data_IF_045222203060
#
_entry.id   IF_045222203060
#
_cell.length_a   1.000
_cell.length_b   1.000
_cell.length_c   1.000
_cell.angle_alpha   90.00
_cell.angle_beta   90.00
_cell.angle_gamma   90.00
#
_symmetry.space_group_name_H-M   'P 1'
#
loop_
_entity.id
_entity.type
_entity.pdbx_description
1 polymer ?
#
# COMPACT_ATOMS: atom_id res chain seq x y z
N UNK A 1 -19.40 58.23 9.97
CA UNK A 1 -19.61 56.85 8.95
C UNK A 1 -19.01 56.08 9.54
N UNK A 2 -19.61 55.02 9.87
CA UNK A 2 -19.27 53.63 10.80
C UNK A 2 -18.24 53.08 10.12
N UNK A 3 -17.33 52.51 11.03
CA UNK A 3 -16.36 51.84 9.96
C UNK A 3 -16.78 50.26 10.25
N UNK A 4 -17.14 49.29 9.50
CA UNK A 4 -17.44 47.55 10.01
C UNK A 4 -15.92 46.57 9.76
N UNK A 5 -15.46 46.64 11.22
CA UNK A 5 -14.29 45.21 11.13
C UNK A 5 -15.16 44.13 10.89
N UNK A 6 -15.17 43.46 9.91
CA UNK A 6 -15.68 42.07 9.70
C UNK A 6 -14.41 41.12 10.27
N UNK A 7 -14.77 40.89 11.27
CA UNK A 7 -13.74 39.57 12.12
C UNK A 7 -13.93 38.10 11.50
N UNK A 8 -13.01 38.23 10.46
CA UNK A 8 -13.10 37.16 9.63
C UNK A 8 -12.34 35.60 10.83
N UNK A 9 -13.67 34.73 11.07
CA UNK A 9 -13.17 33.93 12.47
C UNK A 9 -12.62 32.71 11.67
N UNK A 10 -12.15 32.46 11.02
CA UNK A 10 -11.14 31.10 10.34
C UNK A 10 -10.71 29.97 11.29
N UNK A 11 -11.84 29.00 11.54
CA UNK A 11 -11.87 27.97 12.68
C UNK A 11 -10.85 27.15 11.57
N UNK A 12 -9.34 27.09 11.91
CA UNK A 12 -9.10 26.12 11.86
C UNK A 12 -9.36 24.46 12.56
N UNK A 13 -9.62 23.60 12.04
CA UNK A 13 -10.40 22.54 12.26
C UNK A 13 -8.56 21.50 12.32
N UNK A 14 -8.12 21.69 13.48
CA UNK A 14 -6.78 20.81 14.01
C UNK A 14 -7.50 19.08 13.72
N UNK A 15 -7.51 18.86 12.62
CA UNK A 15 -7.80 17.31 12.85
C UNK A 15 -6.51 16.47 13.28
N UNK A 16 -7.36 16.17 14.47
CA UNK A 16 -6.14 15.07 15.26
C UNK A 16 -6.08 13.52 14.38
N UNK A 17 -4.61 13.22 13.63
CA UNK A 17 -4.43 12.44 12.72
C UNK A 17 -3.61 11.25 13.69
N UNK A 18 -4.30 10.72 14.89
CA UNK A 18 -4.49 10.07 15.88
C UNK A 18 -4.30 8.61 15.12
N UNK A 19 -3.49 7.73 15.03
CA UNK A 19 -4.19 6.55 14.69
C UNK A 19 -4.59 5.98 15.58
N UNK A 20 -5.32 4.53 14.88
CA UNK A 20 -6.00 3.52 15.94
C UNK A 20 -5.66 3.06 17.15
N UNK A 21 -5.97 3.05 18.36
CA UNK A 21 -5.10 2.22 19.37
C UNK A 21 -4.81 1.16 18.59
N UNK A 22 -2.86 0.74 18.91
CA UNK A 22 -2.74 -0.41 18.35
C UNK A 22 -2.12 -0.23 17.13
N UNK A 23 -2.21 0.99 16.40
CA UNK A 23 -1.60 0.95 15.14
C UNK A 23 -0.62 2.06 15.49
N UNK A 24 1.00 2.31 14.66
CA UNK A 24 1.40 2.58 14.32
C UNK A 24 2.44 3.15 13.41
N UNK A 25 3.13 4.03 12.70
CA UNK A 25 3.83 4.35 11.47
C UNK A 25 5.21 3.25 11.67
N UNK A 26 5.47 2.56 11.14
CA UNK A 26 6.45 1.96 10.62
C UNK A 26 8.05 2.79 10.92
N UNK A 27 8.01 4.25 10.31
CA UNK A 27 9.33 4.60 10.25
C UNK A 27 9.64 5.09 11.65
N UNK A 28 8.05 4.99 12.57
CA UNK A 28 8.55 5.50 14.30
C UNK A 28 9.25 4.30 14.95
N UNK A 29 8.62 3.46 14.26
CA UNK A 29 9.71 2.01 14.77
C UNK A 29 10.83 1.10 14.38
N UNK A 30 11.02 1.66 13.06
CA UNK A 30 12.57 1.09 12.36
C UNK A 30 12.19 2.04 10.57
N UNK A 31 12.98 3.12 10.48
CA UNK A 31 13.13 4.08 9.63
C UNK A 31 14.00 3.60 8.27
N UNK A 32 14.54 2.18 8.79
CA UNK A 32 15.81 1.68 7.56
C UNK A 32 14.72 0.56 6.58
N UNK A 33 13.75 0.49 6.85
CA UNK A 33 13.05 -0.13 5.93
C UNK A 33 12.34 0.73 4.82
N UNK A 34 12.51 0.52 3.45
CA UNK A 34 11.92 1.35 2.52
C UNK A 34 10.83 1.01 2.16
N UNK A 35 9.82 2.22 2.09
CA UNK A 35 8.03 2.11 2.25
C UNK A 35 8.01 2.55 0.74
N UNK A 36 7.60 1.73 -0.40
CA UNK A 36 6.81 2.31 -1.48
C UNK A 36 5.55 2.04 -1.62
N UNK A 37 4.42 2.71 -1.10
CA UNK A 37 2.79 2.27 -1.15
C UNK A 37 2.51 2.44 -2.55
N UNK A 38 2.56 1.23 -3.28
CA UNK A 38 2.36 1.23 -4.72
C UNK A 38 0.92 2.14 -4.64
N UNK A 39 -0.07 2.13 -3.46
CA UNK A 39 -1.15 2.18 -4.44
C UNK A 39 -1.47 3.86 -3.24
N UNK A 40 -0.30 4.26 -3.05
CA UNK A 40 -0.07 6.04 -2.85
C UNK A 40 0.26 6.62 -4.05
N UNK A 41 0.21 6.17 -5.17
CA UNK A 41 1.12 6.25 -6.30
C UNK A 41 0.05 6.01 -7.44
N UNK A 42 -0.03 6.52 -8.95
CA UNK A 42 -0.51 5.45 -9.51
C UNK A 42 0.52 3.94 -10.58
N UNK A 43 1.33 3.85 -9.77
CA UNK A 43 2.32 3.08 -10.18
C UNK A 43 1.31 1.50 -9.78
N UNK A 44 0.39 0.96 -10.63
CA UNK A 44 -0.20 0.24 -9.36
C UNK A 44 -1.36 -0.42 -10.44
N UNK A 45 -1.81 -1.78 -10.29
CA UNK A 45 -2.60 -2.28 -11.54
C UNK A 45 -4.13 -1.13 -11.78
N UNK A 46 -4.74 -0.42 -10.54
CA UNK A 46 -5.26 0.52 -11.47
C UNK A 46 -4.93 1.42 -12.50
N UNK A 47 -3.94 2.04 -12.17
CA UNK A 47 -3.31 2.96 -12.83
C UNK A 47 -3.74 4.36 -12.24
N UNK A 48 -4.73 4.08 -10.48
CA UNK A 48 -4.97 5.81 -9.50
C UNK A 48 -3.82 5.59 -8.89
N UNK A 49 -4.64 6.71 -8.19
CA UNK A 49 -4.17 6.92 -6.95
C UNK A 49 -5.43 6.25 -6.01
N UNK A 50 -5.28 5.36 -5.25
CA UNK A 50 -6.05 4.60 -4.60
C UNK A 50 -6.60 4.97 -3.32
N UNK A 51 -8.21 5.21 -3.04
CA UNK A 51 -8.68 6.07 -1.88
C UNK A 51 -7.96 5.07 -0.64
N UNK A 52 -7.92 6.50 0.35
CA UNK A 52 -7.34 5.88 1.71
C UNK A 52 -5.61 6.21 1.83
N UNK A 53 -4.87 5.67 0.52
CA UNK A 53 -3.34 5.93 0.31
C UNK A 53 -3.62 7.39 0.46
N UNK A 54 -3.30 7.98 1.65
CA UNK A 54 -3.16 9.78 1.77
C UNK A 54 -1.92 9.95 1.33
N UNK A 55 -1.05 9.26 2.09
CA UNK A 55 0.67 9.64 2.27
C UNK A 55 1.82 8.21 1.85
N UNK A 56 2.27 8.41 1.60
CA UNK A 56 3.66 7.29 1.15
C UNK A 56 4.34 7.06 3.06
N UNK A 57 2.91 6.82 3.94
CA UNK A 57 3.66 6.50 5.53
C UNK A 57 2.96 5.14 5.73
N UNK A 58 3.72 4.31 5.35
CA UNK A 58 3.04 2.52 6.16
C UNK A 58 2.80 2.77 7.65
N UNK A 59 1.50 2.20 7.42
CA UNK A 59 0.63 1.90 9.39
C UNK A 59 0.59 0.83 9.41
N UNK A 60 1.06 0.27 10.03
CA UNK A 60 1.16 -1.29 10.78
C UNK A 60 0.26 -1.20 12.18
N UNK A 61 -0.41 -2.84 12.49
CA UNK A 61 0.07 -2.87 13.89
C UNK A 61 1.38 -2.91 14.88
N UNK A 62 1.54 -2.52 15.71
CA UNK A 62 2.61 -2.49 16.78
C UNK A 62 3.42 -4.00 16.83
N UNK A 63 2.91 -4.89 16.76
CA UNK A 63 3.27 -6.52 17.02
C UNK A 63 4.03 -6.51 15.38
N UNK A 64 3.08 -6.15 14.11
CA UNK A 64 3.39 -6.34 13.35
C UNK A 64 5.00 -5.29 12.64
N UNK A 65 4.80 -4.06 13.17
CA UNK A 65 5.38 -3.34 12.69
C UNK A 65 7.18 -4.19 13.62
N UNK A 66 7.14 -4.29 15.07
CA UNK A 66 8.29 -4.88 15.42
C UNK A 66 8.79 -6.19 14.67
N UNK A 67 7.73 -7.47 14.32
CA UNK A 67 8.32 -8.49 13.79
C UNK A 67 8.58 -8.07 11.98
N UNK A 68 8.13 -6.80 11.54
CA UNK A 68 8.66 -6.56 10.31
C UNK A 68 10.19 -5.92 10.69
N UNK A 69 10.66 -5.18 11.70
CA UNK A 69 11.88 -4.75 11.79
C UNK A 69 12.86 -5.94 12.23
N UNK A 70 12.34 -6.81 12.81
CA UNK A 70 13.08 -8.17 13.42
C UNK A 70 13.87 -8.96 12.02
N UNK A 71 12.44 -8.77 10.97
CA UNK A 71 12.72 -9.44 9.31
C UNK A 71 14.46 -8.43 8.54
N UNK A 72 13.88 -7.49 8.93
CA UNK A 72 14.97 -6.47 8.18
C UNK A 72 16.20 -6.71 8.57
N UNK A 73 16.54 -7.25 10.30
CA UNK A 73 17.64 -7.47 10.92
C UNK A 73 18.25 -8.27 10.24
N UNK A 74 17.36 -9.27 9.87
CA UNK A 74 17.78 -11.30 9.34
C UNK A 74 17.98 -10.52 7.78
N UNK A 75 17.37 -9.72 7.09
CA UNK A 75 17.68 -9.86 5.78
C UNK A 75 19.01 -8.90 5.45
N UNK A 76 19.47 -8.06 6.49
CA UNK A 76 20.68 -7.50 6.21
C UNK A 76 21.60 -8.44 6.48
N UNK A 77 21.24 -9.10 7.36
CA UNK A 77 22.83 -9.64 8.02
C UNK A 77 22.78 -10.78 6.74
N UNK A 78 22.42 -10.67 5.74
CA UNK A 78 21.93 -11.79 4.30
C UNK A 78 22.50 -10.75 3.30
N UNK A 79 22.83 -9.77 3.21
CA UNK A 79 23.21 -8.37 2.40
C UNK A 79 21.92 -7.89 1.89
N UNK A 80 20.50 -8.06 2.31
CA UNK A 80 19.61 -7.57 1.45
C UNK A 80 18.56 -6.62 2.69
N UNK A 81 17.97 -5.55 2.07
CA UNK A 81 16.89 -4.96 2.96
C UNK A 81 15.40 -5.18 2.53
N UNK A 82 14.40 -4.76 3.52
CA UNK A 82 13.17 -4.90 2.85
C UNK A 82 12.80 -3.57 1.97
N UNK A 83 11.72 -4.11 1.07
CA UNK A 83 10.85 -2.52 0.49
C UNK A 83 9.51 -3.49 0.87
N UNK A 84 8.95 -2.11 1.22
CA UNK A 84 7.48 -2.02 1.46
C UNK A 84 6.64 -2.25 0.32
N UNK A 85 5.48 -2.61 -0.08
CA UNK A 85 4.98 -2.10 -0.68
C UNK A 85 3.45 -1.95 -0.59
N UNK A 86 2.84 -2.48 0.12
CA UNK A 86 1.65 -2.41 1.25
C UNK A 86 1.79 -3.03 2.37
N UNK A 87 0.54 -2.04 3.70
CA UNK A 87 0.67 -2.71 4.89
C UNK A 87 -0.84 -2.35 5.19
N UNK A 88 -0.91 -1.36 6.24
CA UNK A 88 -2.54 -1.33 6.43
C UNK A 88 -3.38 -0.78 5.06
N UNK A 89 -4.60 -1.34 5.03
CA UNK A 89 -5.14 -1.35 3.65
C UNK A 89 -6.69 -0.79 3.92
N UNK A 90 -7.03 0.53 4.01
CA UNK A 90 -8.36 0.57 5.02
C UNK A 90 -9.59 0.15 3.62
N UNK A 91 -10.84 0.04 4.47
CA UNK A 91 -11.84 -1.17 3.46
C UNK A 91 -12.18 0.16 2.56
N UNK A 92 -12.33 1.37 2.80
CA UNK A 92 -12.29 2.14 1.34
C UNK A 92 -11.42 2.03 -0.09
N UNK A 93 -10.55 1.69 -0.08
CA UNK A 93 -9.42 0.74 -0.77
C UNK A 93 -9.32 -0.25 -1.52
N UNK A 94 -10.32 -1.19 -0.40
CA UNK A 94 -11.20 -2.25 -0.88
C UNK A 94 -12.07 -2.57 -1.42
N UNK A 95 -12.75 -1.28 -1.19
CA UNK A 95 -13.64 -0.80 -1.93
C UNK A 95 -13.86 -0.27 -3.52
N UNK A 96 -12.71 0.86 -3.41
CA UNK A 96 -12.12 1.39 -4.56
C UNK A 96 -11.86 0.19 -6.00
N UNK A 97 -11.03 -0.72 -5.49
CA UNK A 97 -10.55 -2.14 -5.86
C UNK A 97 -12.08 -2.96 -6.38
N UNK A 98 -12.97 -2.92 -6.03
CA UNK A 98 -14.27 -3.68 -6.41
C UNK A 98 -15.02 -2.68 -7.50
N UNK A 99 -14.62 -1.70 -7.06
CA UNK A 99 -15.11 -0.74 -8.16
C UNK A 99 -14.70 -0.72 -9.44
N UNK A 100 -13.16 -0.52 -9.15
CA UNK A 100 -12.56 -0.39 -10.82
C UNK A 100 -12.61 -2.05 -10.89
N UNK A 101 -12.53 -3.19 -10.31
CA UNK A 101 -12.59 -4.18 -11.02
C UNK A 101 -14.60 -4.20 -11.60
N UNK A 102 -15.61 -3.64 -11.68
CA UNK A 102 -16.20 -3.49 -12.31
C UNK A 102 -16.50 -2.55 -13.37
N UNK A 103 -15.85 -1.83 -13.44
CA UNK A 103 -15.41 -1.29 -14.86
C UNK A 103 -14.16 -1.50 -15.92
N UNK A 104 -15.07 -2.38 -16.77
CA UNK A 104 -14.32 -3.76 -17.90
C UNK A 104 -13.61 -2.76 -18.73
N UNK A 105 -13.95 -1.59 -18.97
CA UNK A 105 -13.51 -0.59 -19.94
C UNK A 105 -12.27 0.06 -19.87
N UNK A 106 -11.75 -0.28 -18.60
CA UNK A 106 -10.52 0.55 -17.71
C UNK A 106 -9.64 -0.84 -17.75
N UNK A 107 -8.92 -1.19 -18.83
CA UNK A 107 -7.99 -1.99 -19.15
C UNK A 107 -6.92 -1.13 -19.15
N UNK A 108 -6.26 -0.01 -18.75
CA UNK A 108 -5.16 0.87 -18.95
C UNK A 108 -3.56 -0.01 -18.55
N UNK A 109 -3.22 -0.63 -17.36
CA UNK A 109 -2.55 -1.75 -16.96
C UNK A 109 -2.78 -3.12 -17.07
N UNK A 110 -3.74 -3.76 -18.07
CA UNK A 110 -3.70 -4.93 -18.30
C UNK A 110 -2.48 -5.69 -18.64
N UNK A 111 -2.08 -4.77 -19.67
CA UNK A 111 -0.75 -5.58 -20.38
C UNK A 111 0.53 -5.64 -19.52
N UNK A 112 0.53 -4.82 -18.33
CA UNK A 112 1.41 -5.03 -17.04
C UNK A 112 1.45 -5.82 -16.37
N UNK A 113 -0.10 -6.18 -15.30
CA UNK A 113 -0.39 -6.56 -14.14
C UNK A 113 -1.29 -8.25 -14.49
N UNK A 114 -1.80 -7.94 -15.58
CA UNK A 114 -2.80 -9.15 -15.77
C UNK A 114 -2.90 -9.31 -17.71
N UNK A 115 -2.09 -9.17 -17.90
CA UNK A 115 -2.02 -9.34 -19.48
C UNK A 115 -2.39 -10.66 -20.20
N UNK A 116 -2.87 -11.80 -19.56
CA UNK A 116 -2.83 -13.60 -19.57
C UNK A 116 -4.82 -13.43 -19.17
N UNK A 117 -5.12 -12.45 -18.40
CA UNK A 117 -6.40 -12.92 -17.55
C UNK A 117 -7.30 -12.03 -17.89
N UNK A 118 -9.00 -11.93 -18.09
CA UNK A 118 -9.74 -11.17 -18.03
C UNK A 118 -9.86 -10.75 -17.04
N UNK A 119 -10.33 -9.18 -16.87
CA UNK A 119 -10.32 -8.48 -15.82
C UNK A 119 -11.83 -9.17 -14.87
N UNK A 120 -12.47 -9.68 -15.81
CA UNK A 120 -14.06 -10.83 -15.04
C UNK A 120 -13.76 -11.78 -13.87
N UNK A 121 -12.36 -11.91 -14.52
CA UNK A 121 -11.57 -13.31 -14.17
C UNK A 121 -10.80 -13.03 -12.44
N UNK A 122 -10.46 -12.09 -12.07
CA UNK A 122 -9.59 -11.47 -11.16
C UNK A 122 -10.17 -11.89 -10.07
N UNK A 123 -11.50 -11.71 -9.66
CA UNK A 123 -12.00 -12.07 -8.24
C UNK A 123 -12.33 -13.52 -8.11
N UNK A 124 -12.49 -14.60 -9.25
CA UNK A 124 -12.42 -15.52 -9.47
C UNK A 124 -11.41 -16.49 -8.81
N UNK A 125 -10.50 -15.73 -9.37
CA UNK A 125 -9.13 -16.35 -9.50
C UNK A 125 -8.43 -15.71 -8.21
N UNK A 126 -8.93 -14.87 -7.17
CA UNK A 126 -8.52 -14.71 -6.07
C UNK A 126 -7.38 -13.64 -5.78
N UNK A 127 -6.67 -12.61 -6.57
CA UNK A 127 -6.17 -11.93 -7.37
C UNK A 127 -6.98 -10.13 -6.27
N UNK A 128 -8.12 -10.40 -6.11
CA UNK A 128 -8.82 -9.08 -5.66
C UNK A 128 -9.99 -9.72 -4.47
N UNK A 129 -10.19 -9.27 -3.59
CA UNK A 129 -10.88 -9.67 -2.38
C UNK A 129 -11.83 -8.70 -1.93
N UNK A 130 -13.35 -8.93 -2.05
CA UNK A 130 -14.12 -8.45 -1.55
C UNK A 130 -13.52 -7.87 0.42
N UNK A 131 -12.68 -8.36 0.86
CA UNK A 131 -12.19 -7.98 2.57
C UNK A 131 -10.81 -8.47 2.50
N UNK A 132 -9.93 -7.87 2.97
CA UNK A 132 -8.41 -8.07 2.65
C UNK A 132 -8.35 -8.16 4.11
N UNK A 133 -7.03 -9.05 4.20
CA UNK A 133 -6.52 -8.78 5.40
C UNK A 133 -5.53 -8.05 6.28
N UNK A 134 -4.93 -6.94 5.04
CA UNK A 134 -4.68 -5.64 4.68
C UNK A 134 -5.02 -5.00 6.25
N UNK A 135 -6.60 -4.95 5.88
CA UNK A 135 -7.46 -3.73 6.77
C UNK A 135 -7.37 -4.45 8.25
N UNK A 136 -6.90 -5.52 8.66
CA UNK A 136 -6.38 -5.75 10.16
C UNK A 136 -4.89 -5.24 10.42
N UNK A 137 -4.02 -4.54 9.60
CA UNK A 137 -3.09 -3.94 9.77
C UNK A 137 -1.99 -5.12 10.77
N UNK A 138 -1.98 -6.21 10.37
CA UNK A 138 -0.86 -6.89 10.29
C UNK A 138 -0.31 -8.22 8.82
N UNK A 139 -0.80 -7.93 7.40
CA UNK A 139 -0.40 -8.17 6.14
C UNK A 139 0.56 -6.80 5.47
N UNK A 140 1.49 -7.33 5.16
CA UNK A 140 2.58 -6.91 4.15
C UNK A 140 3.04 -7.23 2.73
N UNK A 141 2.63 -6.75 2.30
CA UNK A 141 3.29 -6.94 0.55
C UNK A 141 4.60 -6.26 0.85
N UNK A 142 6.29 -7.08 0.54
CA UNK A 142 7.22 -6.88 0.54
C UNK A 142 8.29 -7.34 -0.66
N UNK A 143 9.10 -7.06 -0.93
CA UNK A 143 10.58 -7.58 -1.96
C UNK A 143 11.53 -7.22 -1.17
N UNK A 144 12.66 -7.21 -1.55
CA UNK A 144 14.25 -7.40 -1.23
C UNK A 144 15.09 -6.39 -2.07
N UNK A 145 15.76 -5.61 -1.62
CA UNK A 145 16.78 -4.94 -2.30
C UNK A 145 18.14 -5.49 -1.92
N UNK A 146 18.82 -5.79 -2.96
CA UNK A 146 20.39 -6.45 -2.42
C UNK A 146 21.09 -4.83 -2.05
N UNK A 147 21.64 -4.76 -0.90
CA UNK A 147 22.61 -3.90 -0.31
C UNK A 147 23.50 -3.28 -0.94
N UNK A 148 24.42 -4.02 -1.71
CA UNK A 148 25.52 -4.01 -2.31
C UNK A 148 25.58 -2.80 -3.81
N UNK A 149 24.12 -3.07 -4.69
CA UNK A 149 24.09 -3.10 -5.48
C UNK A 149 23.32 -1.83 -5.79
N UNK A 150 22.11 -1.72 -4.44
CA UNK A 150 21.03 -0.99 -4.49
C UNK A 150 19.96 -1.20 -5.46
N UNK A 151 19.92 -2.45 -5.94
CA UNK A 151 19.19 -3.23 -7.21
C UNK A 151 18.29 -4.45 -6.46
N UNK A 152 16.77 -3.91 -6.88
CA UNK A 152 15.86 -4.97 -6.30
C UNK A 152 15.50 -6.85 -6.85
N UNK A 153 15.65 -6.90 -5.78
CA UNK A 153 15.60 -8.80 -6.10
C UNK A 153 14.95 -8.83 -7.25
N UNK A 154 15.40 -9.90 -8.25
CA UNK A 154 14.34 -10.42 -9.10
C UNK A 154 13.59 -11.29 -8.36
N UNK A 155 12.05 -11.10 -8.62
CA UNK A 155 11.32 -12.26 -7.69
C UNK A 155 10.58 -13.58 -8.98
N UNK A 156 10.80 -12.89 -10.03
CA UNK A 156 10.18 -13.67 -11.18
C UNK A 156 9.05 -12.63 -11.57
N UNK A 157 8.51 -11.93 -11.08
CA UNK A 157 7.33 -10.75 -11.33
C UNK A 157 7.59 -9.97 -10.82
N UNK A 158 6.82 -8.44 -11.23
CA UNK A 158 6.48 -7.32 -10.30
C UNK A 158 5.68 -7.50 -9.40
N UNK A 159 5.08 -6.30 -8.61
CA UNK A 159 3.74 -6.20 -7.31
C UNK A 159 2.81 -6.68 -8.15
N UNK A 160 1.84 -6.90 -7.34
CA UNK A 160 0.40 -7.34 -8.07
C UNK A 160 0.50 -7.91 -9.46
N UNK A 161 1.24 -8.62 -9.71
CA UNK A 161 1.61 -9.26 -11.08
C UNK A 161 0.04 -10.20 -10.81
N UNK A 162 -1.10 -10.22 -11.72
CA UNK A 162 -2.16 -11.69 -11.66
C UNK A 162 -1.83 -12.18 -12.55
N UNK A 163 -1.38 -13.68 -12.31
CA UNK A 163 -1.45 -14.70 -12.81
C UNK A 163 -0.57 -15.94 -12.34
N UNK A 164 -0.49 -17.14 -12.93
CA UNK A 164 -0.40 -18.31 -12.82
C UNK A 164 1.20 -18.25 -11.83
N UNK A 165 2.48 -17.59 -12.12
CA UNK A 165 3.69 -17.10 -11.67
C UNK A 165 3.18 -16.59 -10.59
N UNK A 166 2.29 -15.85 -9.79
CA UNK A 166 2.27 -15.65 -8.43
C UNK A 166 1.52 -16.47 -7.58
N UNK A 167 0.91 -17.59 -8.14
CA UNK A 167 -0.13 -18.68 -7.50
C UNK A 167 0.99 -19.95 -6.83
N UNK A 168 0.59 -20.17 -5.53
CA UNK A 168 1.26 -21.32 -4.92
C UNK A 168 0.56 -22.65 -5.27
#
# INVERSE_FOLDING_TARGET
MKIFIITLLIFFLFFNNNLEDGFVYLKDIDDSIIVDLKYYSNENFTGQYVEGYLSNNAILTKESALALSDAQDDFNKLGYSLILYDAYRPQRAVDFFVQWSNNFYDTINKRIYYPNIKKSELFEFGYIAYKSGHSRGSTVDVSLIEISTNKLLDMGTIFDYFGIECTF
#
